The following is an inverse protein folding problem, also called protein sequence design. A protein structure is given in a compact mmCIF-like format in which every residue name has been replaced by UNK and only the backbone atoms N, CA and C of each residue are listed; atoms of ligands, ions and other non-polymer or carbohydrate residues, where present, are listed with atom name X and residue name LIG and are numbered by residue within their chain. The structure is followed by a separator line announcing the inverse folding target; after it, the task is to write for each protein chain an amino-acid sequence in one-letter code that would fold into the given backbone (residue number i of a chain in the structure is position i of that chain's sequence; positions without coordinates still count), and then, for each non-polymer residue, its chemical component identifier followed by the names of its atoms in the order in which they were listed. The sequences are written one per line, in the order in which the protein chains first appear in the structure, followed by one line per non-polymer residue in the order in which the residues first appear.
data_IF_015590540103
#
_entry.id   IF_015590540103
#
_cell.length_a   1.000
_cell.length_b   1.000
_cell.length_c   1.000
_cell.angle_alpha   90.00
_cell.angle_beta   90.00
_cell.angle_gamma   90.00
#
_symmetry.space_group_name_H-M   'P 1'
#
loop_
_entity.id
_entity.type
_entity.pdbx_description
1 polymer ?
#
# COMPACT_ATOMS: atom_id res chain seq x y z
N UNK A 1 26.96 27.07 -7.26
CA UNK A 1 27.39 25.66 -6.80
C UNK A 1 26.32 24.50 -7.05
N UNK A 2 26.85 23.52 -7.66
CA UNK A 2 26.29 22.21 -7.17
C UNK A 2 27.10 21.30 -6.69
N UNK A 3 26.25 20.87 -5.59
CA UNK A 3 26.73 19.98 -5.16
C UNK A 3 25.76 18.88 -4.47
N UNK A 4 25.64 17.62 -5.34
CA UNK A 4 25.14 16.79 -4.14
C UNK A 4 23.26 15.94 -5.48
N UNK A 5 24.10 15.27 -5.76
CA UNK A 5 23.59 14.36 -6.79
C UNK A 5 23.67 13.38 -5.51
N UNK A 6 22.72 13.10 -4.90
CA UNK A 6 22.25 11.68 -4.05
C UNK A 6 21.92 10.99 -5.03
N UNK A 7 23.04 9.76 -5.18
CA UNK A 7 22.43 8.52 -5.37
C UNK A 7 21.15 8.00 -5.26
N UNK A 8 20.24 8.45 -6.87
CA UNK A 8 19.04 7.87 -6.53
C UNK A 8 18.62 6.62 -6.87
N UNK A 9 18.93 5.60 -5.99
CA UNK A 9 19.02 4.57 -6.05
C UNK A 9 18.43 4.13 -5.17
N UNK A 10 17.34 3.37 -6.00
CA UNK A 10 16.36 2.41 -4.59
C UNK A 10 16.57 1.72 -4.01
N UNK A 11 16.64 2.22 -2.70
CA UNK A 11 16.97 1.32 -0.99
C UNK A 11 16.61 -0.02 -1.70
N UNK A 12 17.92 -1.07 -1.43
CA UNK A 12 18.39 -2.16 -1.11
C UNK A 12 16.62 -2.99 -1.14
N UNK A 13 15.96 -2.29 0.10
CA UNK A 13 14.61 -2.87 0.55
C UNK A 13 13.89 -2.66 -0.41
N UNK A 14 13.79 -1.10 -0.93
CA UNK A 14 12.44 -0.59 -2.00
C UNK A 14 12.92 -1.72 -3.05
N UNK A 15 13.67 -2.06 -3.72
CA UNK A 15 14.01 -2.51 -4.72
C UNK A 15 13.58 -4.12 -4.80
N UNK A 16 13.56 -4.69 -3.51
CA UNK A 16 13.04 -6.20 -2.82
C UNK A 16 11.68 -6.14 -2.61
N UNK A 17 10.77 -5.12 -1.83
CA UNK A 17 9.80 -4.78 -1.75
C UNK A 17 8.64 -4.66 -3.41
N UNK A 18 9.68 -3.94 -4.11
CA UNK A 18 8.76 -3.49 -5.15
C UNK A 18 8.81 -4.84 -5.77
N UNK A 19 10.15 -5.56 -5.83
CA UNK A 19 9.74 -6.89 -6.62
C UNK A 19 8.98 -7.79 -5.77
N UNK A 20 8.81 -8.10 -4.77
CA UNK A 20 8.39 -8.88 -4.36
C UNK A 20 6.44 -8.41 -4.09
N UNK A 21 6.19 -7.83 -4.32
CA UNK A 21 4.92 -6.75 -4.52
C UNK A 21 4.69 -7.24 -5.72
N UNK A 22 5.38 -6.49 -7.13
CA UNK A 22 4.93 -7.18 -8.69
C UNK A 22 4.94 -8.72 -8.83
N UNK A 23 5.87 -9.82 -8.17
CA UNK A 23 5.43 -11.19 -8.22
C UNK A 23 4.35 -11.45 -7.39
N UNK A 24 4.12 -10.98 -6.33
CA UNK A 24 2.51 -11.94 -5.42
C UNK A 24 1.34 -10.78 -6.44
N UNK A 25 1.62 -10.30 -6.96
CA UNK A 25 0.41 -9.98 -8.05
C UNK A 25 0.75 -10.43 -8.80
N UNK A 26 0.82 -11.61 -9.08
CA UNK A 26 0.65 -12.19 -10.69
C UNK A 26 -0.07 -13.81 -10.20
N UNK A 27 -1.09 -13.87 -11.07
CA UNK A 27 -2.17 -14.88 -11.18
C UNK A 27 -1.66 -16.26 -10.73
N UNK A 28 -0.04 -16.24 -11.52
CA UNK A 28 0.55 -17.39 -11.50
C UNK A 28 1.43 -17.88 -10.20
N UNK A 29 1.37 -16.87 -9.25
CA UNK A 29 1.65 -17.25 -7.88
C UNK A 29 0.87 -17.36 -7.04
N UNK A 30 -0.51 -16.51 -7.16
CA UNK A 30 -2.33 -16.95 -6.67
C UNK A 30 -2.17 -18.74 -7.28
N UNK A 31 -2.04 -18.97 -8.49
CA UNK A 31 -1.76 -20.57 -8.43
C UNK A 31 -1.29 -21.33 -8.03
N UNK A 32 0.37 -21.14 -7.63
CA UNK A 32 1.21 -21.98 -7.11
C UNK A 32 1.05 -21.97 -5.37
N UNK A 33 0.59 -20.70 -4.68
CA UNK A 33 0.32 -20.80 -3.50
C UNK A 33 -0.86 -21.42 -2.95
N UNK A 34 -1.80 -21.94 -4.17
CA UNK A 34 -3.21 -22.74 -4.06
C UNK A 34 -2.96 -24.25 -3.94
N UNK A 35 -1.64 -24.03 -5.11
CA UNK A 35 -1.61 -25.90 -4.95
C UNK A 35 -0.20 -25.75 -4.29
N UNK A 36 0.17 -25.16 -3.51
CA UNK A 36 0.81 -25.65 -1.71
C UNK A 36 0.00 -26.24 -1.03
N UNK A 37 -1.48 -25.01 -0.60
CA UNK A 37 -2.45 -25.54 -0.06
C UNK A 37 -2.79 -27.24 0.04
N UNK A 38 -2.73 -27.19 -1.45
CA UNK A 38 -3.90 -28.34 -1.86
C UNK A 38 -2.85 -29.78 -1.38
N UNK A 39 -1.50 -29.48 -1.85
CA UNK A 39 -0.54 -30.29 -1.34
C UNK A 39 -0.57 -30.53 -0.01
N UNK A 40 -0.57 -29.48 0.63
CA UNK A 40 -0.62 -29.85 2.72
C UNK A 40 -1.81 -30.36 2.96
N UNK A 41 -2.75 -30.04 2.34
CA UNK A 41 -4.04 -30.24 2.83
C UNK A 41 -4.35 -32.13 2.29
N UNK A 42 -3.51 -32.35 1.65
CA UNK A 42 -3.23 -33.99 1.05
C UNK A 42 -2.29 -34.37 2.16
N UNK A 43 -1.06 -34.14 2.42
CA UNK A 43 -0.35 -34.14 3.66
C UNK A 43 -0.73 -34.80 5.13
N UNK A 44 -2.10 -34.26 5.37
CA UNK A 44 -3.19 -34.31 6.35
C UNK A 44 -3.52 -35.18 6.88
N UNK A 45 -4.18 -35.82 6.20
CA UNK A 45 -4.86 -37.85 6.01
C UNK A 45 -3.66 -38.56 6.57
N UNK A 46 -2.77 -38.80 5.68
CA UNK A 46 -1.17 -39.34 5.77
C UNK A 46 -1.09 -39.20 7.63
N UNK A 47 -0.74 -37.86 7.60
CA UNK A 47 -0.35 -38.06 9.15
C UNK A 47 -1.34 -37.89 10.58
N UNK A 48 -2.29 -38.09 10.08
CA UNK A 48 -3.84 -38.25 10.92
C UNK A 48 -3.95 -37.01 11.07
N UNK A 49 -3.88 -35.69 10.86
CA UNK A 49 -4.21 -34.42 10.95
C UNK A 49 -3.66 -34.08 12.27
N UNK A 50 -2.63 -34.69 13.03
CA UNK A 50 -1.80 -33.73 13.94
C UNK A 50 -1.36 -32.58 14.59
N UNK A 51 -1.07 -32.29 15.06
CA UNK A 51 -0.81 -31.19 16.14
C UNK A 51 0.07 -30.04 14.98
N UNK A 52 1.30 -30.59 14.93
CA UNK A 52 2.50 -30.91 14.44
C UNK A 52 2.36 -30.35 13.03
N UNK A 53 1.28 -31.21 11.88
CA UNK A 53 0.53 -30.25 10.75
C UNK A 53 0.20 -29.48 10.90
N UNK A 54 -1.14 -29.23 11.66
CA UNK A 54 -1.69 -27.44 11.70
C UNK A 54 -0.64 -26.82 12.31
N UNK A 55 0.19 -27.10 13.33
CA UNK A 55 0.53 -26.13 13.85
C UNK A 55 2.04 -25.00 12.62
N UNK A 56 2.35 -25.81 11.93
CA UNK A 56 3.21 -25.57 10.40
C UNK A 56 2.37 -24.84 9.77
N UNK A 57 1.13 -25.03 9.42
CA UNK A 57 0.74 -24.04 8.68
C UNK A 57 0.53 -22.72 9.22
N UNK A 58 -0.15 -22.81 10.15
CA UNK A 58 -0.67 -21.70 11.43
C UNK A 58 0.37 -20.63 11.57
N UNK A 59 1.61 -21.37 12.06
CA UNK A 59 2.94 -20.53 12.09
C UNK A 59 3.26 -19.90 10.86
N UNK A 60 3.64 -20.35 9.81
CA UNK A 60 3.74 -20.06 8.57
C UNK A 60 2.75 -19.15 7.74
N UNK A 61 1.85 -19.51 8.29
CA UNK A 61 0.76 -18.19 7.27
C UNK A 61 1.03 -16.91 8.46
N UNK A 62 1.06 -17.03 9.90
CA UNK A 62 1.40 -15.69 10.77
C UNK A 62 2.78 -15.25 10.24
N UNK A 63 4.19 -16.00 9.91
CA UNK A 63 5.00 -15.17 9.36
C UNK A 63 4.86 -14.34 8.13
N UNK A 64 3.46 -14.92 6.94
CA UNK A 64 3.66 -14.63 5.88
C UNK A 64 3.05 -13.19 5.78
N UNK A 65 1.58 -13.48 6.46
CA UNK A 65 1.00 -12.14 7.32
C UNK A 65 1.32 -11.14 7.36
N UNK A 66 2.54 -11.45 8.76
CA UNK A 66 3.24 -10.21 8.94
C UNK A 66 4.43 -9.43 8.03
N UNK A 67 4.83 -10.61 7.05
CA UNK A 67 5.55 -9.98 6.27
C UNK A 67 4.80 -8.91 5.38
N UNK A 68 3.71 -9.92 5.22
CA UNK A 68 2.84 -8.78 3.79
C UNK A 68 2.26 -8.01 4.22
N UNK A 69 1.97 -7.43 5.42
CA UNK A 69 1.44 -6.26 6.12
C UNK A 69 2.86 -5.22 6.18
N UNK A 70 4.35 -5.50 6.40
CA UNK A 70 5.54 -4.85 5.82
C UNK A 70 5.39 -4.51 4.30
N UNK A 71 5.38 -5.14 3.63
CA UNK A 71 4.96 -4.97 1.99
C UNK A 71 3.88 -4.03 1.24
N UNK A 72 2.41 -4.40 2.49
CA UNK A 72 1.66 -3.93 1.91
C UNK A 72 2.00 -2.36 2.36
N UNK A 73 2.11 -1.82 3.58
CA UNK A 73 2.64 -0.48 3.59
C UNK A 73 3.75 0.18 3.60
N UNK A 74 4.61 -0.58 2.82
CA UNK A 74 5.57 -0.14 1.73
C UNK A 74 5.27 0.03 0.80
N UNK A 75 4.56 -0.37 -0.10
CA UNK A 75 3.65 -0.31 -1.21
C UNK A 75 2.76 1.02 -1.47
N UNK A 76 1.75 0.79 -0.63
CA UNK A 76 0.87 2.13 0.08
C UNK A 76 1.35 3.29 0.24
N UNK A 77 2.48 3.50 0.62
CA UNK A 77 3.12 4.92 1.65
C UNK A 77 4.06 5.29 0.01
N UNK A 78 4.57 4.70 -0.67
CA UNK A 78 5.25 4.82 -1.53
C UNK A 78 4.22 5.61 -2.93
N UNK A 79 2.85 4.67 -3.09
CA UNK A 79 1.85 5.24 -4.16
C UNK A 79 1.29 6.12 -3.47
N UNK A 80 0.89 6.42 -2.09
CA UNK A 80 0.13 7.64 -1.28
C UNK A 80 1.16 8.88 -1.83
N UNK A 81 2.92 8.77 -1.45
CA UNK A 81 3.41 9.67 -1.90
C UNK A 81 3.23 10.29 -3.20
N UNK A 82 3.49 9.09 -4.21
CA UNK A 82 3.42 9.57 -5.45
C UNK A 82 2.21 10.05 -6.19
N UNK A 83 1.01 9.82 -5.42
CA UNK A 83 -0.15 10.80 -5.53
C UNK A 83 -0.33 12.00 -5.28
N UNK A 84 0.05 12.10 -3.54
CA UNK A 84 0.23 13.63 -3.36
C UNK A 84 1.01 14.69 -4.64
N UNK A 85 2.46 13.96 -4.87
CA UNK A 85 3.14 14.67 -5.94
C UNK A 85 2.23 15.08 -7.16
N UNK A 86 1.59 14.29 -7.80
CA UNK A 86 0.64 14.65 -9.07
C UNK A 86 -0.54 15.37 -8.60
N UNK A 87 -1.16 15.12 -7.49
CA UNK A 87 -2.38 16.28 -7.37
C UNK A 87 -1.39 18.04 -6.96
N UNK A 88 -0.36 17.96 -6.46
CA UNK A 88 0.37 19.30 -6.04
C UNK A 88 0.54 19.76 -7.74
N UNK A 89 1.41 18.58 -8.96
CA UNK A 89 1.61 18.77 -10.08
C UNK A 89 -0.05 19.77 -11.06
N UNK A 90 -1.04 19.17 -10.45
CA UNK A 90 -2.19 19.73 -10.85
C UNK A 90 -3.01 20.67 -10.55
N UNK A 91 -2.82 20.89 -9.24
CA UNK A 91 -3.24 22.30 -8.44
C UNK A 91 -2.04 23.43 -9.02
N UNK A 92 -0.71 22.91 -9.21
CA UNK A 92 0.12 24.07 -9.83
C UNK A 92 -0.30 24.79 -11.36
N UNK A 93 -0.84 23.52 -11.84
CA UNK A 93 -1.22 23.96 -13.32
C UNK A 93 -2.38 24.61 -13.42
N UNK A 94 -3.58 24.67 -12.50
CA UNK A 94 -4.84 25.10 -12.37
C UNK A 94 -4.65 26.31 -11.65
N UNK A 95 -3.37 27.03 -11.54
CA UNK A 95 -3.24 28.27 -9.75
C UNK A 95 -4.36 27.50 -9.05
N UNK A 96 -3.98 26.48 -8.51
CA UNK A 96 -5.12 26.62 -7.49
C UNK A 96 -4.48 27.39 -6.19
N UNK A 97 -4.75 28.50 -5.66
CA UNK A 97 -4.02 29.20 -4.76
C UNK A 97 -5.12 28.77 -3.06
N UNK A 98 -5.73 28.24 -3.23
CA UNK A 98 -6.12 27.86 -1.58
C UNK A 98 -5.26 27.30 -1.03
N UNK A 99 -4.56 27.36 -0.10
CA UNK A 99 -3.78 27.03 0.66
C UNK A 99 -3.99 26.39 1.46
N UNK A 100 -5.34 26.19 2.13
CA UNK A 100 -5.80 25.25 3.20
C UNK A 100 -5.84 23.96 2.19
N UNK A 101 -6.00 23.71 0.91
CA UNK A 101 -6.02 22.62 -0.19
C UNK A 101 -4.22 22.15 -0.60
N UNK A 102 -3.58 22.75 -0.09
CA UNK A 102 -2.22 22.61 -0.88
C UNK A 102 -1.53 22.00 1.02
N UNK A 103 -2.36 21.84 1.94
CA UNK A 103 -1.55 21.70 3.17
C UNK A 103 -2.20 20.58 3.88
N UNK A 104 -3.52 20.24 3.36
CA UNK A 104 -4.48 19.73 3.40
C UNK A 104 -3.96 17.53 3.90
N UNK A 105 -3.08 17.34 3.13
CA UNK A 105 -2.51 15.97 3.37
C UNK A 105 -1.98 15.85 5.04
N UNK A 106 -1.54 17.50 5.79
CA UNK A 106 -0.50 16.94 7.27
C UNK A 106 -1.77 17.07 8.09
N UNK A 107 -2.80 17.60 7.45
CA UNK A 107 -4.32 17.89 8.64
C UNK A 107 -4.96 16.82 8.97
N UNK A 108 -5.03 16.40 10.06
CA UNK A 108 -5.91 15.57 10.96
C UNK A 108 -7.43 15.22 10.32
N UNK A 109 -7.55 14.12 9.84
CA UNK A 109 -8.81 13.56 9.88
C UNK A 109 -10.09 14.37 9.62
N UNK A 110 -10.28 14.80 11.27
CA UNK A 110 -11.43 15.75 11.54
C UNK A 110 -11.24 17.19 11.25
N UNK A 111 -10.53 17.86 10.38
CA UNK A 111 -10.51 18.88 9.98
C UNK A 111 -10.62 18.51 8.73
N UNK A 112 -9.60 17.79 8.17
CA UNK A 112 -10.08 16.88 6.81
C UNK A 112 -11.78 16.98 6.28
N UNK A 113 -12.50 16.38 7.24
CA UNK A 113 -13.93 16.00 6.65
C UNK A 113 -14.67 17.83 6.85
N UNK A 114 -14.08 18.67 7.74
CA UNK A 114 -15.03 19.66 7.82
C UNK A 114 -14.11 20.61 6.44
N UNK A 115 -13.38 20.49 6.06
CA UNK A 115 -12.81 21.13 4.74
C UNK A 115 -13.65 20.73 3.56
N UNK A 116 -13.85 19.13 3.72
CA UNK A 116 -14.96 18.49 2.32
C UNK A 116 -16.12 19.06 2.81
N UNK A 117 -17.02 18.95 4.16
CA UNK A 117 -18.13 19.74 4.05
C UNK A 117 -18.19 21.15 3.77
N UNK A 118 -16.94 21.70 3.71
CA UNK A 118 -17.49 23.57 3.31
C UNK A 118 -16.86 23.51 1.86
N UNK A 119 -16.64 22.79 1.21
CA UNK A 119 -15.93 22.79 -0.11
C UNK A 119 -17.31 22.13 -0.62
N UNK A 120 -17.70 21.28 -0.42
CA UNK A 120 -19.66 20.80 -0.69
C UNK A 120 -20.50 21.65 -0.45
N UNK A 121 -20.68 22.58 0.48
CA UNK A 121 -21.72 23.36 0.77
C UNK A 121 -20.64 24.90 -0.34
N UNK A 122 -20.00 25.37 -0.37
CA UNK A 122 -19.35 26.29 -1.22
C UNK A 122 -20.07 26.11 -2.96
N UNK A 123 -19.52 24.53 -3.36
CA UNK A 123 -20.10 24.10 -4.97
C UNK A 123 -21.63 24.00 -4.86
N UNK A 124 -22.31 23.53 -3.98
CA UNK A 124 -23.63 24.08 -3.74
C UNK A 124 -24.10 25.08 -4.35
N UNK A 125 -23.72 26.37 -3.20
CA UNK A 125 -24.45 27.48 -3.81
C UNK A 125 -23.91 28.25 -4.68
N UNK A 126 -22.92 27.84 -5.58
CA UNK A 126 -22.55 28.25 -6.61
C UNK A 126 -23.24 27.71 -7.78
N UNK A 127 -24.22 26.81 -7.57
CA UNK A 127 -25.14 26.10 -8.67
C UNK A 127 -26.76 26.78 -8.82
N UNK A 128 -26.50 27.34 -7.55
CA UNK A 128 -27.98 28.29 -7.82
C UNK A 128 -28.05 29.62 -8.01
#
# INVERSE_FOLDING_TARGET
MTTGDRDDKPDIFTRFTTRTAKVLGHAWVFAGAVAVLVIWAFTGPLLGFSDTWQLVINTSTTIVTFLMVFIIQNTQNRDTAALHVKLDALMLELRVSNAKLYDAENEGEKEIERQRKRIESEAEKNQE
#
